data_IF_812746926285
#
_entry.id   IF_812746926285
#
_cell.length_a   1.000
_cell.length_b   1.000
_cell.length_c   1.000
_cell.angle_alpha   90.00
_cell.angle_beta   90.00
_cell.angle_gamma   90.00
#
_symmetry.space_group_name_H-M   'P 1'
#
loop_
_entity.id
_entity.type
_entity.pdbx_description
1 polymer ?
#
# COMPACT_ATOMS: atom_id res chain seq x y z
N UNK A 1 -16.11 5.71 -33.42
CA UNK A 1 -15.71 4.60 -32.99
C UNK A 1 -14.90 4.72 -31.98
N UNK A 2 -15.62 4.33 -30.74
CA UNK A 2 -15.11 4.59 -29.85
C UNK A 2 -13.78 3.78 -29.29
N UNK A 3 -12.50 4.45 -28.82
CA UNK A 3 -11.42 3.81 -28.18
C UNK A 3 -11.77 2.98 -27.18
N UNK A 4 -11.56 1.65 -27.35
CA UNK A 4 -11.71 0.49 -26.28
C UNK A 4 -10.05 0.45 -25.66
N UNK A 5 -10.07 0.77 -24.58
CA UNK A 5 -8.85 0.72 -23.80
C UNK A 5 -8.88 1.85 -22.19
N UNK A 6 -7.69 1.51 -21.64
CA UNK A 6 -7.74 2.18 -20.16
C UNK A 6 -7.28 3.86 -21.22
N UNK A 7 -7.02 4.94 -19.97
CA UNK A 7 -6.83 6.15 -20.53
C UNK A 7 -4.86 5.88 -19.60
N UNK A 8 -4.04 5.70 -20.67
CA UNK A 8 -2.71 5.33 -19.87
C UNK A 8 -2.50 6.22 -18.67
N UNK A 9 -2.73 7.32 -18.51
CA UNK A 9 -2.29 9.10 -17.90
C UNK A 9 -3.04 8.85 -17.08
N UNK A 10 -4.42 8.67 -16.76
CA UNK A 10 -5.30 7.49 -15.50
C UNK A 10 -4.61 6.88 -14.72
N UNK A 11 -4.61 5.80 -15.66
CA UNK A 11 -4.05 4.60 -15.05
C UNK A 11 -2.75 4.78 -14.50
N UNK A 12 -1.93 5.70 -14.89
CA UNK A 12 -0.82 5.89 -13.92
C UNK A 12 -1.17 6.66 -12.74
N UNK A 13 -2.05 7.57 -13.09
CA UNK A 13 -2.39 8.51 -11.48
C UNK A 13 -2.83 7.61 -10.48
N UNK A 14 -3.73 6.19 -10.71
CA UNK A 14 -4.60 5.09 -9.73
C UNK A 14 -3.57 4.42 -9.12
N UNK A 15 -2.45 4.10 -10.32
CA UNK A 15 -1.29 3.13 -10.01
C UNK A 15 -0.06 3.96 -8.89
N UNK A 16 -0.06 5.28 -8.95
CA UNK A 16 0.77 6.16 -8.08
C UNK A 16 0.12 6.57 -7.14
N UNK A 17 -1.40 6.60 -6.95
CA UNK A 17 -2.27 6.58 -5.73
C UNK A 17 -2.53 5.34 -4.92
N UNK A 18 -2.30 4.51 -5.69
CA UNK A 18 -2.44 3.14 -4.86
C UNK A 18 -1.41 3.00 -4.01
N UNK A 19 0.10 3.12 -4.69
CA UNK A 19 1.34 2.93 -4.08
C UNK A 19 1.58 4.00 -3.06
N UNK A 20 0.95 5.12 -2.80
CA UNK A 20 1.26 5.88 -1.88
C UNK A 20 0.52 5.90 -0.94
N UNK A 21 -0.46 5.24 -1.13
CA UNK A 21 -1.53 5.01 0.00
C UNK A 21 -0.68 3.43 0.91
N UNK A 22 -0.14 3.13 0.05
CA UNK A 22 0.64 2.10 1.01
C UNK A 22 2.02 1.91 1.79
N UNK A 23 2.79 3.16 1.15
CA UNK A 23 3.54 4.04 2.16
C UNK A 23 3.44 4.88 3.09
N UNK A 24 1.88 5.69 2.80
CA UNK A 24 1.21 6.38 3.78
C UNK A 24 0.62 5.43 5.86
N UNK A 25 0.01 3.95 4.89
CA UNK A 25 -0.22 3.71 5.85
C UNK A 25 1.54 3.10 6.69
N UNK A 26 2.37 2.66 6.05
CA UNK A 26 3.67 2.13 6.98
C UNK A 26 4.27 3.34 7.62
N UNK A 27 4.21 4.50 7.44
CA UNK A 27 4.43 6.07 7.95
C UNK A 27 3.74 6.44 9.12
N UNK A 28 2.46 5.89 8.97
CA UNK A 28 1.21 5.86 10.33
C UNK A 28 1.54 5.02 11.48
N UNK A 29 1.98 3.78 10.92
CA UNK A 29 2.21 2.58 11.81
C UNK A 29 3.56 2.62 12.43
N UNK A 30 4.44 3.52 11.64
CA UNK A 30 6.18 3.95 12.16
C UNK A 30 6.27 4.80 13.18
N UNK A 31 4.96 5.74 13.03
CA UNK A 31 4.62 6.74 13.75
C UNK A 31 3.97 6.27 15.31
N UNK A 32 2.82 5.38 15.34
CA UNK A 32 2.20 4.69 16.40
C UNK A 32 3.07 3.86 16.90
N UNK A 33 4.07 3.18 16.76
CA UNK A 33 4.36 1.49 17.21
C UNK A 33 5.36 2.41 18.21
N UNK A 34 6.44 3.48 18.08
CA UNK A 34 6.60 4.30 19.40
C UNK A 34 6.26 4.39 20.44
N UNK A 35 4.81 4.77 19.80
CA UNK A 35 3.58 5.45 21.16
C UNK A 35 3.23 4.31 22.44
N UNK A 36 2.90 3.60 21.36
CA UNK A 36 2.29 1.67 22.12
C UNK A 36 3.21 1.27 22.62
N UNK A 37 4.59 1.30 22.03
CA UNK A 37 5.80 0.84 23.04
C UNK A 37 6.37 1.66 24.10
N UNK A 38 5.83 3.12 24.20
CA UNK A 38 6.64 3.79 25.18
C UNK A 38 5.74 3.89 26.82
N UNK A 39 4.77 3.09 26.32
CA UNK A 39 3.56 3.49 27.72
C UNK A 39 4.67 2.64 29.16
N UNK A 40 4.19 3.78 30.22
CA UNK A 40 4.73 3.02 31.81
C UNK A 40 3.69 1.81 32.02
N UNK A 41 2.97 0.81 31.60
CA UNK A 41 2.17 0.23 31.93
C UNK A 41 2.65 -1.17 31.71
N UNK A 42 2.51 -1.58 33.40
CA UNK A 42 3.13 -2.89 33.62
C UNK A 42 2.12 -3.71 34.23
N UNK A 43 2.16 -5.30 33.37
CA UNK A 43 1.44 -5.82 33.21
C UNK A 43 0.77 -7.00 32.19
N UNK A 44 0.13 -8.03 32.83
CA UNK A 44 0.00 -9.13 31.51
C UNK A 44 -1.10 -8.84 30.25
N UNK A 45 -2.01 -7.36 30.16
CA UNK A 45 -2.85 -7.31 29.46
C UNK A 45 -2.27 -6.02 28.44
N UNK A 46 -1.06 -5.84 29.06
CA UNK A 46 -0.23 -4.85 28.18
C UNK A 46 0.85 -5.56 27.30
N UNK A 47 0.89 -6.72 28.13
CA UNK A 47 2.06 -7.56 27.16
C UNK A 47 1.45 -8.13 26.12
N UNK A 48 0.33 -8.51 26.18
CA UNK A 48 -0.65 -9.53 25.38
C UNK A 48 -1.27 -8.18 24.16
N UNK A 49 -1.51 -6.93 24.45
CA UNK A 49 -1.86 -5.98 23.53
C UNK A 49 -0.72 -5.21 22.51
N UNK A 50 0.73 -5.35 22.99
CA UNK A 50 2.38 -5.49 22.74
C UNK A 50 2.00 -6.57 21.84
N UNK A 51 2.13 -7.90 22.37
CA UNK A 51 1.88 -9.18 21.44
C UNK A 51 1.20 -8.42 19.98
N UNK A 52 -0.13 -8.65 20.34
CA UNK A 52 -1.42 -8.37 19.15
C UNK A 52 -0.78 -6.93 18.35
N UNK A 53 -0.37 -6.63 18.69
CA UNK A 53 -0.06 -4.79 17.75
C UNK A 53 1.01 -5.05 17.08
N UNK A 54 2.35 -5.89 17.61
CA UNK A 54 3.59 -6.20 16.76
C UNK A 54 2.95 -7.68 15.96
N UNK A 55 2.23 -8.29 16.01
CA UNK A 55 1.71 -9.30 15.24
C UNK A 55 0.41 -8.54 13.99
N UNK A 56 -0.29 -7.64 14.15
CA UNK A 56 -0.99 -6.88 13.08
C UNK A 56 0.00 -6.19 12.04
N UNK A 57 0.94 -5.52 12.65
CA UNK A 57 2.07 -4.97 11.62
C UNK A 57 2.90 -5.93 11.08
N UNK A 58 3.51 -6.90 11.58
CA UNK A 58 3.79 -8.07 10.40
C UNK A 58 3.04 -9.42 9.70
N UNK A 59 2.28 -9.22 10.42
CA UNK A 59 1.35 -9.79 9.18
C UNK A 59 0.12 -9.05 8.38
N UNK A 60 -1.00 -8.80 9.42
CA UNK A 60 -1.87 -7.80 7.77
C UNK A 60 -1.65 -6.83 7.13
N UNK A 61 -0.93 -6.06 8.10
CA UNK A 61 -0.52 -5.01 7.43
C UNK A 61 0.52 -4.81 6.25
N UNK A 62 1.60 -5.72 6.55
CA UNK A 62 2.58 -5.97 5.58
C UNK A 62 2.25 -6.64 3.97
N UNK A 63 1.20 -7.79 4.77
CA UNK A 63 0.32 -7.67 3.68
C UNK A 63 -0.51 -6.89 2.50
N UNK A 64 -0.94 -5.99 3.78
CA UNK A 64 -1.60 -5.18 3.17
C UNK A 64 -1.03 -4.00 1.95
N UNK A 65 0.31 -3.73 2.41
CA UNK A 65 1.02 -2.64 2.06
C UNK A 65 2.02 -3.58 0.97
N UNK A 66 2.34 -4.60 0.77
CA UNK A 66 3.08 -5.56 -0.18
C UNK A 66 1.69 -5.64 -1.23
N UNK A 67 0.34 -5.90 -1.07
CA UNK A 67 -0.93 -6.11 -1.89
C UNK A 67 -0.55 -4.38 -2.98
N UNK A 68 -0.82 -4.04 -2.15
CA UNK A 68 -0.99 -2.16 -2.84
C UNK A 68 -0.12 -1.57 -3.69
N UNK A 69 1.60 -2.13 -3.07
CA UNK A 69 2.53 -1.80 -4.27
C UNK A 69 2.87 -2.72 -5.49
N UNK A 70 2.50 -3.84 -5.34
CA UNK A 70 1.90 -4.62 -6.43
C UNK A 70 0.80 -4.32 -7.36
N UNK A 71 -0.01 -3.40 -6.81
CA UNK A 71 -1.30 -3.54 -7.72
C UNK A 71 -1.14 -2.22 -8.42
N UNK A 72 -0.10 -1.06 -7.51
CA UNK A 72 0.09 0.20 -8.25
C UNK A 72 1.40 0.33 -9.17
N UNK A 73 2.05 -1.05 -9.06
CA UNK A 73 3.10 -1.75 -9.94
C UNK A 73 2.50 -1.90 -11.08
N UNK A 74 1.43 -2.86 -11.55
CA UNK A 74 0.32 -3.57 -12.33
C UNK A 74 -0.12 -3.10 -13.34
N UNK A 75 -0.66 -1.66 -12.91
CA UNK A 75 -1.26 -0.86 -13.37
C UNK A 75 -0.44 0.48 -13.94
N UNK A 76 0.78 0.56 -13.38
CA UNK A 76 1.58 1.35 -14.48
C UNK A 76 2.08 0.87 -15.50
N UNK A 77 2.58 -0.82 -15.27
CA UNK A 77 2.53 -1.65 -16.32
C UNK A 77 1.71 -1.58 -17.43
N UNK A 78 0.10 -1.68 -17.28
CA UNK A 78 -0.75 -1.92 -18.35
C UNK A 78 -0.74 -0.79 -19.12
N UNK A 79 -0.63 0.23 -18.22
CA UNK A 79 -0.58 2.01 -18.75
C UNK A 79 0.49 2.01 -19.86
N UNK A 80 1.77 1.94 -19.90
CA UNK A 80 3.05 1.22 -20.32
C UNK A 80 2.16 0.51 -21.60
N UNK A 81 1.89 -1.01 -21.63
CA UNK A 81 1.72 -1.52 -22.58
C UNK A 81 0.40 -1.05 -23.40
N UNK A 82 -0.13 -0.32 -22.82
CA UNK A 82 -1.74 0.10 -23.78
C UNK A 82 -0.98 1.46 -24.36
N UNK A 83 0.09 2.56 -23.73
CA UNK A 83 0.89 3.53 -24.96
C UNK A 83 1.56 2.49 -25.81
N UNK A 84 2.42 1.73 -25.39
CA UNK A 84 3.27 1.57 -26.69
C UNK A 84 2.04 0.92 -28.07
N UNK A 85 1.31 0.17 -27.77
CA UNK A 85 0.23 -0.58 -28.05
C UNK A 85 -0.56 0.86 -29.34
N UNK A 86 -0.97 1.61 -28.77
CA UNK A 86 -1.68 3.08 -29.25
C UNK A 86 -0.77 3.37 -29.91
N UNK A 87 0.36 3.54 -30.11
CA UNK A 87 1.26 4.69 -30.47
C UNK A 87 1.76 3.80 -31.91
N UNK A 88 1.74 2.22 -32.16
CA UNK A 88 2.10 1.13 -33.07
C UNK A 88 0.62 0.86 -33.96
N UNK A 89 -0.68 1.06 -34.11
CA UNK A 89 -1.48 1.36 -34.55
C UNK A 89 -1.95 2.94 -35.84
#
# INVERSE_FOLDING_TARGET
>A
MAFKGMNPDEGREVGQAVTDAGQRIMEIIGDMTPVVNGVEWVGPDYDSYREDWNGLISGTLSTLVETLQEKGRLLNQHAEEQDETSNLG
#
